data_IF_523913978356
#
_entry.id   IF_523913978356
#
_cell.length_a   1.000
_cell.length_b   1.000
_cell.length_c   1.000
_cell.angle_alpha   90.00
_cell.angle_beta   90.00
_cell.angle_gamma   90.00
#
_symmetry.space_group_name_H-M   'P 1'
#
loop_
_entity.id
_entity.type
_entity.pdbx_description
1 polymer ?
#
# COMPACT_ATOMS: atom_id res chain seq x y z
N UNK A 1 -20.07 2.21 28.63
CA UNK A 1 -19.90 1.20 29.79
C UNK A 1 -18.69 0.73 30.04
N UNK A 2 -18.94 0.26 31.78
CA UNK A 2 -17.92 -0.26 32.21
C UNK A 2 -16.83 -0.88 31.73
N UNK A 3 -15.38 -1.07 31.63
CA UNK A 3 -14.57 -2.15 31.15
C UNK A 3 -14.95 -3.32 32.13
N UNK A 4 -14.91 -4.38 31.58
CA UNK A 4 -15.26 -5.45 32.77
C UNK A 4 -16.48 -6.18 32.04
N UNK A 5 -17.45 -5.34 31.81
CA UNK A 5 -18.78 -5.50 31.56
C UNK A 5 -19.04 -6.96 30.51
N UNK A 6 -19.70 -7.77 30.85
CA UNK A 6 -20.43 -9.21 30.44
C UNK A 6 -21.26 -9.00 29.63
N UNK A 7 -21.60 -8.86 28.06
CA UNK A 7 -22.57 -8.37 27.01
C UNK A 7 -23.15 -9.64 26.95
N UNK A 8 -24.47 -10.31 27.25
CA UNK A 8 -25.54 -11.31 26.72
C UNK A 8 -24.56 -12.59 27.45
N UNK A 9 -23.97 -12.33 28.58
CA UNK A 9 -23.21 -13.49 29.27
C UNK A 9 -21.63 -14.38 28.24
N UNK A 10 -21.19 -13.53 27.36
CA UNK A 10 -20.62 -13.81 26.40
C UNK A 10 -19.36 -12.88 26.28
N UNK A 11 -19.67 -11.93 25.93
CA UNK A 11 -19.08 -10.66 25.56
C UNK A 11 -18.15 -9.99 26.35
N UNK A 12 -17.09 -10.21 27.03
CA UNK A 12 -16.93 -9.25 27.76
C UNK A 12 -15.85 -8.02 27.47
N UNK A 13 -16.41 -6.77 27.42
CA UNK A 13 -16.09 -5.51 26.84
C UNK A 13 -14.97 -4.98 27.56
N UNK A 14 -13.79 -5.18 26.61
CA UNK A 14 -12.33 -4.58 27.27
C UNK A 14 -12.15 -2.96 27.23
N UNK A 15 -12.53 -2.29 26.10
CA UNK A 15 -11.72 -0.53 25.42
C UNK A 15 -12.82 -0.33 24.35
N UNK A 16 -12.50 1.00 24.89
CA UNK A 16 -13.50 1.65 23.81
C UNK A 16 -12.79 1.95 22.41
N UNK A 17 -12.89 1.69 21.56
CA UNK A 17 -12.15 1.66 20.22
C UNK A 17 -12.68 2.86 18.83
N UNK A 18 -14.02 2.93 19.05
CA UNK A 18 -14.91 3.87 18.36
C UNK A 18 -15.98 4.39 18.88
N UNK A 19 -16.22 5.64 18.39
CA UNK A 19 -17.64 6.46 18.86
C UNK A 19 -18.22 7.34 17.47
N UNK A 20 -19.29 6.63 17.22
CA UNK A 20 -20.66 7.19 16.04
C UNK A 20 -21.50 7.73 16.45
N UNK A 21 -21.94 8.22 15.88
CA UNK A 21 -23.57 9.42 16.39
C UNK A 21 -24.54 8.55 16.74
N UNK A 22 -24.74 7.09 16.49
CA UNK A 22 -25.61 6.82 16.70
C UNK A 22 -25.41 5.13 17.14
N UNK A 23 -23.99 4.68 17.30
CA UNK A 23 -23.07 3.70 17.53
C UNK A 23 -22.08 3.75 18.55
N UNK A 24 -21.56 2.72 19.35
CA UNK A 24 -19.93 2.62 20.04
C UNK A 24 -19.38 1.57 19.59
N UNK A 25 -18.20 1.55 19.42
CA UNK A 25 -17.83 -0.03 19.16
C UNK A 25 -16.58 0.14 20.11
N UNK A 26 -17.03 -1.12 20.95
CA UNK A 26 -15.79 -1.53 22.17
C UNK A 26 -15.05 -3.10 21.42
N UNK A 27 -13.42 -2.87 21.32
CA UNK A 27 -12.85 -3.88 21.90
C UNK A 27 -13.18 -4.94 22.88
N UNK A 28 -13.80 -6.39 22.64
CA UNK A 28 -14.24 -7.53 23.35
C UNK A 28 -13.52 -8.63 23.38
N UNK A 29 -13.55 -9.46 24.33
CA UNK A 29 -13.16 -10.83 24.26
C UNK A 29 -14.72 -11.80 24.32
N UNK A 30 -14.46 -12.64 23.07
CA UNK A 30 -15.72 -13.46 22.90
C UNK A 30 -15.33 -15.05 24.21
N UNK A 31 -15.79 -15.29 25.56
CA UNK A 31 -15.11 -15.87 25.94
C UNK A 31 -15.44 -17.40 25.72
N UNK A 32 -16.42 -17.91 24.48
CA UNK A 32 -16.82 -19.30 24.44
C UNK A 32 -15.97 -19.40 23.77
N UNK A 33 -15.64 -18.69 22.51
CA UNK A 33 -14.72 -19.18 21.28
C UNK A 33 -12.92 -18.43 21.37
N UNK A 34 -13.23 -17.58 22.83
CA UNK A 34 -11.75 -17.51 23.22
C UNK A 34 -10.61 -16.50 22.09
N UNK A 35 -11.07 -15.51 21.87
CA UNK A 35 -10.82 -14.64 20.73
C UNK A 35 -11.07 -12.76 20.83
N UNK A 36 -10.56 -12.39 20.49
CA UNK A 36 -10.68 -10.95 20.11
C UNK A 36 -11.70 -10.40 19.69
N UNK A 37 -12.33 -9.66 19.44
CA UNK A 37 -13.84 -9.18 18.30
C UNK A 37 -13.94 -7.75 18.83
N UNK A 38 -14.62 -7.37 17.85
CA UNK A 38 -15.22 -5.74 17.59
C UNK A 38 -16.53 -6.00 18.04
N UNK A 39 -17.08 -5.24 19.20
CA UNK A 39 -18.76 -4.93 19.24
C UNK A 39 -18.85 -3.56 19.44
N UNK A 40 -20.01 -3.36 18.21
CA UNK A 40 -20.46 -2.47 17.87
C UNK A 40 -21.94 -2.28 18.78
N UNK A 41 -22.28 -1.29 19.45
CA UNK A 41 -23.24 -1.46 20.31
C UNK A 41 -24.52 -0.16 19.71
N UNK A 42 -25.22 0.15 19.61
CA UNK A 42 -26.29 0.62 19.16
C UNK A 42 -27.17 1.23 20.32
N UNK A 43 -26.99 2.63 20.15
CA UNK A 43 -27.92 3.53 21.21
C UNK A 43 -29.52 3.18 20.23
N UNK A 44 -30.34 2.86 21.63
CA UNK A 44 -31.99 2.50 21.18
C UNK A 44 -32.61 3.73 21.39
N UNK A 45 -33.31 3.92 19.87
CA UNK A 45 -34.37 4.62 20.16
C UNK A 45 -35.73 3.51 20.51
N UNK A 46 -36.41 3.79 21.52
CA UNK A 46 -37.59 2.89 22.69
C UNK A 46 -38.41 3.02 21.36
N UNK A 47 -38.66 1.99 19.87
CA UNK A 47 -39.64 1.82 19.46
C UNK A 47 -39.54 0.24 18.69
N UNK A 48 -40.00 -0.43 18.36
CA UNK A 48 -40.80 -1.38 17.23
C UNK A 48 -40.35 -2.99 17.35
N UNK A 49 -41.40 -3.55 17.73
CA UNK A 49 -40.69 -4.79 18.03
C UNK A 49 -41.95 -5.77 16.57
N UNK A 50 -41.93 -4.90 15.82
CA UNK A 50 -42.06 -5.51 14.06
C UNK A 50 -41.01 -5.63 13.26
N UNK A 51 -39.82 -4.92 13.76
CA UNK A 51 -38.80 -4.70 12.82
C UNK A 51 -37.93 -6.03 13.49
N UNK A 52 -38.18 -6.77 14.45
CA UNK A 52 -37.30 -8.71 14.55
C UNK A 52 -37.19 -8.89 13.54
N UNK A 53 -37.74 -9.24 13.18
CA UNK A 53 -38.32 -10.63 12.35
C UNK A 53 -37.55 -10.25 10.54
N UNK A 54 -37.99 -9.28 10.23
CA UNK A 54 -37.39 -9.21 8.94
C UNK A 54 -35.74 -8.80 9.17
N UNK A 55 -35.27 -8.09 10.16
CA UNK A 55 -33.64 -8.31 11.00
C UNK A 55 -32.98 -9.37 10.84
N UNK A 56 -33.67 -10.82 11.51
CA UNK A 56 -33.37 -11.90 11.40
C UNK A 56 -32.66 -12.40 10.15
N UNK A 57 -33.72 -12.11 8.97
CA UNK A 57 -33.32 -13.03 7.92
C UNK A 57 -32.05 -12.54 7.07
N UNK A 58 -31.87 -10.76 7.48
CA UNK A 58 -30.50 -10.27 6.36
C UNK A 58 -29.78 -10.15 7.70
N UNK A 59 -29.28 -10.45 8.93
CA UNK A 59 -28.40 -10.64 9.67
C UNK A 59 -27.77 -12.17 9.27
N UNK A 60 -28.56 -13.06 9.13
CA UNK A 60 -28.16 -14.19 8.19
C UNK A 60 -27.74 -14.07 6.83
N UNK A 61 -27.63 -13.68 6.18
CA UNK A 61 -27.11 -13.33 5.04
C UNK A 61 -26.03 -12.37 5.08
N UNK A 62 -25.54 -11.58 6.31
CA UNK A 62 -24.54 -10.67 6.06
C UNK A 62 -23.27 -11.76 7.14
N UNK A 63 -23.79 -12.55 8.20
CA UNK A 63 -23.05 -13.79 8.95
C UNK A 63 -22.88 -14.66 7.64
N UNK A 64 -23.06 -15.03 7.02
CA UNK A 64 -23.12 -15.80 5.98
C UNK A 64 -21.76 -15.33 4.80
N UNK A 65 -21.44 -14.41 5.29
CA UNK A 65 -20.58 -13.51 3.80
C UNK A 65 -19.15 -13.47 4.82
N UNK A 66 -18.37 -14.20 3.57
CA UNK A 66 -16.85 -14.23 3.87
C UNK A 66 -15.75 -13.65 2.85
N UNK A 67 -15.60 -12.80 2.89
CA UNK A 67 -14.60 -11.40 1.48
C UNK A 67 -13.58 -11.28 1.98
N UNK A 68 -12.39 -10.79 1.52
CA UNK A 68 -11.09 -10.90 1.82
C UNK A 68 -10.47 -9.55 2.29
N UNK A 69 -11.60 -8.64 1.88
CA UNK A 69 -11.84 -7.10 1.66
C UNK A 69 -13.15 -6.64 2.62
N UNK A 70 -14.23 -7.69 2.98
CA UNK A 70 -15.21 -6.91 3.62
C UNK A 70 -14.55 -7.48 5.61
N UNK A 71 -15.36 -6.94 6.55
CA UNK A 71 -15.23 -7.30 8.09
C UNK A 71 -16.07 -8.42 7.92
N UNK A 72 -15.54 -9.14 9.01
CA UNK A 72 -16.68 -10.79 8.69
C UNK A 72 -17.35 -9.83 10.15
N UNK A 73 -18.58 -10.67 9.95
CA UNK A 73 -19.83 -10.28 10.73
C UNK A 73 -20.03 -11.59 11.53
N UNK A 74 -19.40 -12.04 12.68
CA UNK A 74 -19.85 -12.96 13.51
C UNK A 74 -21.14 -13.60 14.33
N UNK A 75 -21.56 -12.43 14.57
CA UNK A 75 -22.82 -12.90 15.21
C UNK A 75 -23.84 -11.41 15.62
N UNK A 76 -24.57 -11.22 16.18
CA UNK A 76 -25.72 -10.29 16.00
C UNK A 76 -26.86 -10.43 17.49
N UNK A 77 -26.99 -9.61 18.17
CA UNK A 77 -28.13 -9.58 19.49
C UNK A 77 -28.59 -8.78 20.16
N UNK A 78 -29.43 -8.97 20.99
CA UNK A 78 -30.30 -7.95 21.68
C UNK A 78 -29.78 -8.33 23.22
N UNK A 79 -28.91 -7.30 24.41
CA UNK A 79 -28.72 -7.71 25.41
C UNK A 79 -29.84 -7.12 25.97
N UNK A 80 -30.78 -8.07 26.76
CA UNK A 80 -31.94 -7.93 27.28
C UNK A 80 -31.94 -7.74 29.00
N UNK A 81 -30.73 -7.77 29.59
CA UNK A 81 -30.11 -7.86 30.68
C UNK A 81 -31.02 -6.88 31.53
N UNK A 82 -30.77 -5.58 31.22
CA UNK A 82 -31.37 -4.32 31.73
C UNK A 82 -32.68 -4.39 31.41
N UNK A 83 -33.96 -4.73 32.38
CA UNK A 83 -35.31 -4.25 31.74
C UNK A 83 -36.05 -3.25 31.26
N UNK A 84 -34.99 -2.08 31.68
CA UNK A 84 -35.51 -1.01 31.00
C UNK A 84 -34.79 -0.37 29.89
N UNK A 85 -34.15 -1.43 29.63
CA UNK A 85 -33.33 -0.87 28.35
C UNK A 85 -32.29 -2.21 27.66
N UNK A 86 -33.57 -2.08 26.24
CA UNK A 86 -32.68 -3.06 25.39
C UNK A 86 -31.55 -2.21 24.89
N UNK A 87 -30.06 -3.02 24.50
CA UNK A 87 -28.77 -2.89 23.91
C UNK A 87 -28.92 -3.91 22.48
N UNK A 88 -29.11 -3.06 21.23
CA UNK A 88 -28.88 -3.95 20.16
C UNK A 88 -27.16 -4.03 19.91
N UNK A 89 -26.57 -5.19 19.24
CA UNK A 89 -25.09 -5.28 19.10
C UNK A 89 -24.86 -5.90 17.63
N UNK A 90 -23.85 -6.19 17.53
CA UNK A 90 -23.12 -6.70 16.09
C UNK A 90 -21.60 -7.18 16.75
N UNK A 91 -21.29 -8.44 16.56
CA UNK A 91 -20.26 -8.91 17.02
C UNK A 91 -19.55 -9.13 15.61
N UNK A 92 -18.25 -8.24 15.70
CA UNK A 92 -17.70 -8.60 13.88
C UNK A 92 -15.79 -8.95 13.95
N UNK A 93 -14.88 -9.00 13.27
CA UNK A 93 -13.47 -9.38 13.07
C UNK A 93 -13.54 -8.07 13.62
N UNK A 94 -12.33 -8.21 14.69
CA UNK A 94 -11.58 -6.95 14.97
C UNK A 94 -10.04 -6.79 13.92
N UNK A 95 -10.39 -5.39 13.50
CA UNK A 95 -9.46 -5.36 12.20
C UNK A 95 -8.41 -4.76 13.45
N UNK A 96 -7.38 -4.98 12.72
CA UNK A 96 -5.84 -5.02 13.19
C UNK A 96 -5.19 -3.06 12.57
N UNK A 97 -5.51 -2.15 12.42
CA UNK A 97 -5.13 -1.25 11.85
C UNK A 97 -5.80 0.03 11.97
N UNK A 98 -5.41 1.62 10.86
CA UNK A 98 -6.53 2.37 11.45
C UNK A 98 -7.06 2.77 10.01
N UNK A 99 -8.15 3.30 10.13
CA UNK A 99 -8.85 3.96 9.35
C UNK A 99 -8.61 4.67 8.07
N UNK A 100 -9.19 4.64 6.89
CA UNK A 100 -8.22 5.45 6.01
C UNK A 100 -9.05 7.26 5.86
N UNK A 101 -9.48 7.36 6.85
CA UNK A 101 -9.85 8.75 7.73
C UNK A 101 -8.56 9.25 8.10
N UNK A 102 -7.91 8.40 9.16
CA UNK A 102 -7.05 8.57 9.94
C UNK A 102 -5.51 8.44 9.17
N UNK A 103 -5.57 7.29 7.99
CA UNK A 103 -4.46 7.39 7.18
C UNK A 103 -4.53 9.12 6.44
N UNK A 104 -5.37 9.42 5.85
CA UNK A 104 -5.37 10.08 5.17
C UNK A 104 -5.16 12.20 5.65
N UNK A 105 -5.06 11.86 7.00
CA UNK A 105 -4.60 13.07 7.88
C UNK A 105 -2.87 13.50 7.76
N UNK A 106 -2.41 12.32 7.83
CA UNK A 106 -0.72 11.74 7.24
C UNK A 106 -0.31 12.80 5.81
N UNK A 107 -1.40 13.21 4.75
CA UNK A 107 -1.20 13.43 3.66
C UNK A 107 -1.69 12.30 2.49
N UNK A 108 -1.62 12.63 0.85
CA UNK A 108 -2.24 12.22 -0.10
C UNK A 108 -1.42 10.71 -0.15
N UNK A 109 -2.61 9.77 -0.51
CA UNK A 109 -1.50 8.44 -0.72
C UNK A 109 -1.13 8.45 -2.10
N UNK A 110 -0.04 7.91 -2.66
CA UNK A 110 0.52 7.68 -3.45
C UNK A 110 -0.61 6.95 -4.71
N UNK A 111 -0.60 6.94 -5.70
CA UNK A 111 -1.65 6.05 -7.01
C UNK A 111 -1.45 4.56 -6.81
N UNK A 112 -0.64 4.26 -6.78
CA UNK A 112 0.09 2.72 -6.49
C UNK A 112 -0.64 2.08 -5.07
N UNK A 113 -0.54 2.92 -4.04
CA UNK A 113 -1.31 2.78 -2.60
C UNK A 113 -2.63 2.64 -2.89
N UNK A 114 -3.75 3.52 -3.19
CA UNK A 114 -4.78 3.82 -3.76
C UNK A 114 -5.51 2.87 -4.71
N UNK A 115 -4.18 2.51 -5.75
CA UNK A 115 -5.12 1.41 -6.59
C UNK A 115 -5.31 0.10 -6.48
N UNK A 116 -4.28 -0.35 -4.73
CA UNK A 116 -4.17 -1.61 -4.28
C UNK A 116 -5.55 -1.38 -2.91
N UNK A 117 -5.83 -0.22 -2.63
CA UNK A 117 -6.83 0.16 -1.61
C UNK A 117 -8.03 0.18 -2.68
N UNK A 118 -8.11 0.65 -3.53
CA UNK A 118 -9.50 0.98 -4.25
C UNK A 118 -9.92 -0.55 -4.88
N UNK A 119 -8.74 -0.99 -5.29
CA UNK A 119 -9.02 -2.62 -5.93
C UNK A 119 -9.56 -3.55 -5.12
N UNK A 120 -9.38 -3.90 -3.51
CA UNK A 120 -10.25 -4.32 -2.60
C UNK A 120 -11.04 -4.00 -2.10
N UNK A 121 -11.21 -3.07 -1.87
CA UNK A 121 -12.36 -2.40 -2.22
C UNK A 121 -13.50 -2.65 -3.27
N UNK A 122 -13.34 -2.39 -4.53
CA UNK A 122 -13.97 -2.66 -5.07
C UNK A 122 -14.55 -4.27 -5.76
N UNK A 123 -13.19 -4.85 -5.83
CA UNK A 123 -14.08 -6.29 -5.51
C UNK A 123 -14.66 -6.85 -4.27
N UNK A 124 -14.66 -6.24 -3.23
CA UNK A 124 -15.27 -6.36 -1.87
C UNK A 124 -17.04 -5.75 -2.51
N UNK A 125 -16.86 -4.42 -3.02
CA UNK A 125 -18.41 -4.18 -3.39
C UNK A 125 -19.02 -5.12 -4.40
N UNK A 126 -18.19 -5.31 -5.43
CA UNK A 126 -18.61 -6.31 -6.42
C UNK A 126 -19.25 -7.73 -5.76
N UNK A 127 -18.82 -8.42 -4.70
CA UNK A 127 -19.04 -9.40 -4.16
C UNK A 127 -20.19 -8.75 -3.24
N UNK A 128 -20.63 -8.01 -2.83
CA UNK A 128 -21.77 -7.85 -1.73
C UNK A 128 -23.01 -7.26 -2.80
N UNK A 129 -22.84 -6.58 -3.80
CA UNK A 129 -23.87 -6.42 -5.53
C UNK A 129 -23.93 -7.54 -5.78
N UNK A 130 -23.19 -8.85 -6.02
CA UNK A 130 -23.94 -9.82 -6.73
C UNK A 130 -24.90 -10.62 -5.19
N UNK A 131 -24.95 -10.18 -4.18
CA UNK A 131 -25.80 -10.87 -3.54
C UNK A 131 -26.90 -10.22 -3.11
N UNK A 132 -27.35 -9.11 -3.84
CA UNK A 132 -28.23 -8.02 -3.65
C UNK A 132 -28.19 -6.97 -2.55
N UNK A 133 -26.74 -7.00 -2.20
CA UNK A 133 -26.59 -6.03 -0.85
C UNK A 133 -25.97 -5.12 -1.32
N UNK A 134 -26.43 -3.26 -1.29
CA UNK A 134 -26.07 -1.89 -1.64
C UNK A 134 -25.26 -1.89 0.38
N UNK A 135 -24.21 -1.33 -0.04
CA UNK A 135 -23.46 -0.37 1.07
C UNK A 135 -24.01 0.69 1.94
N UNK A 136 -24.23 1.89 0.89
CA UNK A 136 -24.90 2.86 0.74
C UNK A 136 -24.20 4.29 1.80
N UNK A 137 -23.05 3.56 2.28
CA UNK A 137 -22.17 4.26 3.50
C UNK A 137 -20.70 4.70 3.47
N UNK A 138 -20.32 4.48 2.14
CA UNK A 138 -19.00 4.32 1.71
C UNK A 138 -17.90 5.68 2.18
N UNK A 139 -17.57 5.77 3.24
CA UNK A 139 -16.74 7.10 3.73
C UNK A 139 -15.45 6.50 4.20
N UNK A 140 -13.90 7.40 4.11
CA UNK A 140 -12.78 6.93 4.80
C UNK A 140 -12.85 6.38 6.44
N UNK A 141 -14.00 6.64 7.28
CA UNK A 141 -14.24 5.97 8.64
C UNK A 141 -14.55 4.55 8.24
N UNK A 142 -15.13 4.38 7.07
CA UNK A 142 -15.48 3.07 7.19
C UNK A 142 -14.84 2.08 6.19
N UNK A 143 -13.49 2.19 6.60
CA UNK A 143 -12.24 1.64 5.53
C UNK A 143 -11.24 1.17 6.38
N UNK A 144 -10.88 0.40 6.75
CA UNK A 144 -10.01 -0.12 8.03
C UNK A 144 -8.72 -0.61 6.97
N UNK A 145 -7.80 0.21 7.38
CA UNK A 145 -6.59 -0.34 6.65
C UNK A 145 -5.71 -1.58 7.70
N UNK A 146 -5.45 -2.73 7.14
CA UNK A 146 -5.16 -3.98 7.50
C UNK A 146 -3.78 -3.74 7.85
N UNK A 147 -3.19 -3.63 9.00
CA UNK A 147 -1.74 -3.77 9.27
C UNK A 147 -0.80 -5.01 9.77
N UNK A 148 -0.61 -5.95 8.65
CA UNK A 148 0.08 -6.78 8.32
C UNK A 148 1.38 -6.58 8.62
N UNK A 149 1.70 -7.09 10.04
CA UNK A 149 3.62 -7.02 10.52
C UNK A 149 4.14 -8.31 9.69
N UNK A 150 3.60 -8.66 8.74
CA UNK A 150 4.01 -10.01 8.53
C UNK A 150 4.42 -9.64 6.75
N UNK A 151 5.65 -9.64 5.82
CA UNK A 151 5.76 -9.94 4.56
C UNK A 151 4.94 -9.65 3.38
N UNK A 152 3.99 -9.20 3.75
CA UNK A 152 2.62 -8.22 2.66
C UNK A 152 3.42 -6.76 2.19
N UNK A 153 3.96 -6.57 1.27
CA UNK A 153 4.22 -5.31 0.44
C UNK A 153 3.07 -4.68 0.08
N UNK A 154 2.08 -4.79 0.31
CA UNK A 154 0.96 -4.39 -0.61
C UNK A 154 0.07 -3.96 1.28
N UNK A 155 -0.46 -2.50 0.79
CA UNK A 155 -1.37 -2.03 1.76
C UNK A 155 -3.10 -2.88 1.27
N UNK A 156 -3.78 -3.41 2.71
CA UNK A 156 -4.55 -3.66 2.08
C UNK A 156 -6.01 -3.24 2.93
N UNK A 157 -6.80 -3.30 2.48
CA UNK A 157 -8.03 -2.91 2.96
C UNK A 157 -9.56 -3.40 3.04
N UNK A 158 -10.11 -3.15 4.33
CA UNK A 158 -11.69 -3.49 4.53
C UNK A 158 -12.99 -2.85 4.55
N UNK A 159 -14.22 -2.89 3.80
CA UNK A 159 -15.34 -2.46 4.42
C UNK A 159 -16.14 -2.76 5.64
N UNK A 160 -16.27 -2.42 6.58
CA UNK A 160 -17.18 -1.97 7.55
C UNK A 160 -18.20 -1.54 7.38
N UNK A 161 -19.42 -1.87 8.48
CA UNK A 161 -20.26 -1.38 8.21
C UNK A 161 -21.44 -1.78 6.70
N UNK A 162 -21.40 -2.49 6.25
CA UNK A 162 -21.99 -2.68 4.73
C UNK A 162 -23.66 -3.80 5.32
N UNK A 163 -24.40 -3.40 4.70
CA UNK A 163 -25.97 -3.76 4.98
C UNK A 163 -26.04 -3.32 6.86
N UNK A 164 -25.52 -2.73 7.27
CA UNK A 164 -25.94 -2.47 9.00
C UNK A 164 -27.46 -1.44 9.08
N UNK A 165 -28.01 -0.34 8.08
CA UNK A 165 -28.90 -0.13 7.63
C UNK A 165 -29.91 -0.97 7.56
N UNK A 166 -29.46 -2.33 6.87
CA UNK A 166 -30.49 -3.20 6.72
C UNK A 166 -31.13 -3.87 7.90
N UNK A 167 -30.27 -4.10 8.80
CA UNK A 167 -29.80 -5.07 10.58
C UNK A 167 -31.21 -4.03 11.10
N UNK A 168 -30.86 -2.82 11.05
CA UNK A 168 -31.35 -1.63 11.98
C UNK A 168 -32.83 -1.72 11.45
N UNK A 169 -33.81 -2.10 10.36
CA UNK A 169 -34.55 -1.67 9.38
C UNK A 169 -34.99 -0.32 10.04
N UNK A 170 -33.45 0.54 9.35
CA UNK A 170 -33.94 2.34 9.05
C UNK A 170 -33.49 2.63 7.98
N UNK A 171 -34.84 2.12 7.01
CA UNK A 171 -35.01 3.31 5.91
C UNK A 171 -34.59 4.36 6.08
N UNK A 172 -33.35 4.83 5.64
CA UNK A 172 -32.90 6.00 5.80
C UNK A 172 -33.51 7.17 5.32
N UNK A 173 -34.78 6.86 3.94
CA UNK A 173 -35.67 7.38 3.56
C UNK A 173 -36.84 7.96 4.88
N UNK A 174 -37.06 7.42 5.55
CA UNK A 174 -38.56 7.40 6.58
C UNK A 174 -38.28 8.24 7.71
N UNK A 175 -36.99 9.22 8.40
CA UNK A 175 -36.37 9.71 9.18
C UNK A 175 -36.45 10.88 8.68
N UNK A 176 -36.91 11.69 9.29
CA UNK A 176 -37.24 13.07 9.37
C UNK A 176 -36.23 14.21 9.48
N UNK A 177 -35.36 14.69 8.23
CA UNK A 177 -34.66 15.83 8.06
C UNK A 177 -33.08 15.43 8.92
N UNK A 178 -32.91 14.00 9.75
CA UNK A 178 -31.71 14.17 10.08
C UNK A 178 -30.83 13.25 9.56
N UNK A 179 -29.56 14.45 8.78
CA UNK A 179 -28.46 13.25 8.16
C UNK A 179 -27.55 13.00 8.72
N UNK A 180 -27.60 11.69 9.51
CA UNK A 180 -26.61 10.98 9.99
C UNK A 180 -25.79 10.50 9.72
N UNK A 181 -25.20 11.01 8.49
CA UNK A 181 -23.96 10.87 7.49
C UNK A 181 -23.07 11.66 7.24
N UNK A 182 -22.02 11.62 7.08
CA UNK A 182 -21.02 12.61 6.51
C UNK A 182 -21.54 12.78 5.30
N UNK A 183 -22.04 13.55 4.76
CA UNK A 183 -22.74 13.96 3.72
C UNK A 183 -22.52 14.21 2.75
N UNK A 184 -20.74 14.08 2.60
CA UNK A 184 -19.65 14.57 1.60
C UNK A 184 -19.30 13.44 0.78
N UNK A 185 -19.70 12.31 1.32
CA UNK A 185 -19.61 11.08 0.49
C UNK A 185 -20.95 10.46 -0.78
N UNK A 186 -21.88 10.96 -0.19
CA UNK A 186 -23.50 10.95 -0.43
C UNK A 186 -23.16 11.16 -2.36
N UNK A 187 -24.13 10.27 -3.12
CA UNK A 187 -24.42 10.11 -4.35
C UNK A 187 -25.60 11.24 -4.67
N UNK A 188 -25.23 11.78 -5.85
CA UNK A 188 -26.21 12.54 -6.03
C UNK A 188 -27.96 12.00 -6.09
N UNK A 189 -28.27 10.75 -6.61
CA UNK A 189 -29.66 10.35 -6.24
C UNK A 189 -29.87 10.29 -4.90
N UNK A 190 -29.09 9.81 -4.03
CA UNK A 190 -29.58 9.56 -2.43
C UNK A 190 -29.07 11.31 -1.82
N UNK A 191 -28.51 12.07 -2.59
CA UNK A 191 -28.92 13.50 -2.17
C UNK A 191 -30.13 14.55 -2.53
N UNK A 192 -30.55 13.84 -3.84
CA UNK A 192 -31.88 14.06 -4.19
C UNK A 192 -33.14 13.75 -3.38
N UNK A 193 -33.12 12.77 -2.45
CA UNK A 193 -33.84 11.62 -2.09
C UNK A 193 -34.14 10.55 -2.42
N UNK A 194 -33.53 10.09 -4.15
CA UNK A 194 -33.96 8.99 -4.72
C UNK A 194 -32.92 7.42 -4.15
N UNK A 195 -33.70 6.27 -4.61
CA UNK A 195 -33.38 5.19 -4.22
C UNK A 195 -31.79 4.65 -4.01
N UNK A 196 -31.14 4.13 -2.96
CA UNK A 196 -29.50 4.32 -3.46
C UNK A 196 -29.55 2.81 -4.15
N UNK A 197 -28.58 2.71 -5.08
CA UNK A 197 -28.16 0.95 -6.14
C UNK A 197 -27.10 1.26 -5.71
N UNK A 198 -26.79 -0.13 -6.48
CA UNK A 198 -25.12 -0.24 -6.65
C UNK A 198 -23.94 0.99 -7.03
N UNK A 199 -24.81 1.30 -7.88
CA UNK A 199 -24.17 2.55 -8.63
C UNK A 199 -24.05 3.60 -7.75
N UNK A 200 -24.31 3.78 -6.65
CA UNK A 200 -24.66 5.06 -5.64
C UNK A 200 -23.34 4.50 -4.30
N UNK A 201 -22.96 3.29 -4.18
CA UNK A 201 -21.71 2.96 -3.66
C UNK A 201 -20.44 2.85 -4.58
N UNK A 202 -20.34 2.89 -6.08
CA UNK A 202 -19.22 3.07 -6.76
C UNK A 202 -19.04 5.02 -7.09
N UNK A 203 -20.05 5.69 -6.61
CA UNK A 203 -20.26 6.89 -6.59
C UNK A 203 -19.18 7.51 -5.38
N UNK A 204 -19.73 6.83 -4.28
CA UNK A 204 -18.74 7.34 -2.77
C UNK A 204 -17.34 6.55 -3.09
N UNK A 205 -17.06 5.51 -3.53
CA UNK A 205 -15.91 4.94 -4.07
C UNK A 205 -14.92 6.06 -4.98
N UNK A 206 -15.71 6.67 -5.74
CA UNK A 206 -15.03 7.76 -6.22
C UNK A 206 -14.47 8.52 -5.93
N UNK A 207 -15.19 9.05 -4.94
CA UNK A 207 -15.01 10.54 -4.08
C UNK A 207 -13.97 9.87 -3.20
N UNK A 208 -13.76 8.56 -2.50
CA UNK A 208 -12.66 8.52 -1.29
C UNK A 208 -11.65 8.44 -2.36
N UNK A 209 -11.63 7.33 -3.36
CA UNK A 209 -10.52 7.45 -4.27
C UNK A 209 -9.95 8.95 -4.64
N UNK A 210 -10.66 10.07 -5.22
CA UNK A 210 -10.22 11.35 -5.40
C UNK A 210 -9.90 12.21 -4.41
N UNK A 211 -10.18 11.83 -3.37
CA UNK A 211 -9.39 12.50 -2.03
C UNK A 211 -8.39 11.88 -1.79
N UNK A 212 -8.54 10.40 -1.24
CA UNK A 212 -7.11 9.54 -1.22
C UNK A 212 -5.67 10.20 -2.35
N UNK A 213 -6.39 10.69 -3.34
CA UNK A 213 -5.01 11.00 -4.49
C UNK A 213 -4.40 12.48 -4.03
N UNK A 214 -5.46 13.49 -4.01
CA UNK A 214 -5.23 15.09 -4.00
C UNK A 214 -5.30 15.27 -2.53
N UNK A 215 -5.86 14.58 -1.48
CA UNK A 215 -5.63 15.19 -0.02
C UNK A 215 -6.80 15.76 -0.04
N UNK A 216 -8.01 16.52 -1.09
CA UNK A 216 -8.54 17.25 -1.14
C UNK A 216 -10.05 16.61 -1.12
N UNK A 217 -10.79 16.98 -0.20
CA UNK A 217 -12.37 16.55 -0.23
C UNK A 217 -13.16 17.12 -1.49
N UNK A 218 -14.04 16.96 -2.34
CA UNK A 218 -14.09 16.80 -3.87
C UNK A 218 -15.63 18.19 -3.49
N UNK A 219 -16.73 17.51 -2.09
CA UNK A 219 -17.41 18.71 -1.27
C UNK A 219 -17.28 18.95 -0.23
N UNK A 220 -16.21 20.21 0.30
CA UNK A 220 -16.25 20.60 1.47
C UNK A 220 -17.75 20.95 2.28
N UNK A 221 -17.81 21.24 3.41
CA UNK A 221 -18.55 22.13 3.94
C UNK A 221 -19.61 21.37 4.52
N UNK A 222 -20.61 22.41 5.21
CA UNK A 222 -22.03 21.68 5.80
C UNK A 222 -22.23 20.63 5.32
N UNK A 223 -23.23 19.46 5.93
CA UNK A 223 -24.18 18.48 5.41
C UNK A 223 -25.13 19.26 3.76
N UNK A 224 -25.74 20.27 4.27
CA UNK A 224 -26.62 20.52 3.22
C UNK A 224 -25.64 20.99 2.02
N UNK A 225 -24.85 22.00 2.31
CA UNK A 225 -24.31 22.79 1.70
C UNK A 225 -23.39 21.85 0.30
N UNK A 226 -22.83 20.25 0.90
CA UNK A 226 -22.17 19.37 0.32
C UNK A 226 -23.71 18.62 -0.48
N UNK A 227 -24.44 18.54 -0.05
CA UNK A 227 -25.76 17.56 -0.91
C UNK A 227 -26.59 18.91 -1.86
N UNK A 228 -26.54 19.96 -1.81
CA UNK A 228 -26.74 20.79 -3.01
C UNK A 228 -26.09 21.14 -3.86
N UNK A 229 -24.37 21.05 -3.48
CA UNK A 229 -23.17 21.22 -3.96
C UNK A 229 -22.72 20.05 -5.37
N UNK A 230 -23.29 18.89 -5.04
CA UNK A 230 -23.57 17.78 -5.74
C UNK A 230 -24.52 17.49 -6.94
N UNK A 231 -25.34 17.83 -6.51
CA UNK A 231 -26.33 18.01 -7.68
C UNK A 231 -26.48 19.02 -8.90
N UNK A 232 -26.03 20.27 -8.25
CA UNK A 232 -25.49 20.85 -8.88
C UNK A 232 -24.28 21.48 -10.18
N UNK A 233 -23.67 20.52 -9.48
CA UNK A 233 -21.71 20.64 -10.26
C UNK A 233 -21.24 19.63 -10.09
N UNK A 234 -20.41 18.94 -11.13
CA UNK A 234 -19.53 17.45 -11.06
C UNK A 234 -18.06 17.71 -9.87
N UNK A 235 -17.54 16.99 -9.61
CA UNK A 235 -16.84 16.95 -8.66
C UNK A 235 -15.11 17.35 -9.68
N UNK A 236 -14.12 18.07 -9.15
CA UNK A 236 -13.35 18.76 -10.09
C UNK A 236 -12.56 17.29 -9.55
N UNK A 237 -12.05 17.25 -10.93
CA UNK A 237 -10.92 15.65 -11.51
C UNK A 237 -9.81 16.43 -11.67
N UNK A 238 -8.70 16.70 -10.81
CA UNK A 238 -7.03 17.06 -11.41
C UNK A 238 -6.81 16.63 -12.69
N UNK A 239 -6.39 17.23 -13.88
CA UNK A 239 -5.65 16.96 -15.30
C UNK A 239 -4.36 16.15 -15.03
N UNK A 240 -3.79 16.76 -13.80
CA UNK A 240 -2.34 16.53 -13.55
C UNK A 240 -2.31 14.63 -13.38
N UNK A 241 -3.70 14.32 -12.65
CA UNK A 241 -3.28 12.79 -12.30
C UNK A 241 -2.97 11.95 -13.71
N UNK A 242 -2.80 10.79 -13.44
CA UNK A 242 -2.51 9.68 -14.81
C UNK A 242 -4.01 9.70 -15.35
N UNK A 243 -3.75 9.32 -16.78
CA UNK A 243 -5.15 9.42 -17.32
C UNK A 243 -5.59 8.40 -17.37
N UNK A 244 -5.61 7.71 -16.86
CA UNK A 244 -6.80 6.20 -16.10
C UNK A 244 -7.34 6.33 -15.26
N UNK A 245 -6.66 7.36 -13.71
CA UNK A 245 -7.06 7.86 -13.00
C UNK A 245 -7.90 8.85 -13.39
N UNK A 246 -7.79 9.73 -14.24
CA UNK A 246 -8.92 10.78 -14.88
C UNK A 246 -9.98 10.07 -15.49
N UNK A 247 -9.91 9.12 -16.60
CA UNK A 247 -10.85 8.00 -17.09
C UNK A 247 -11.68 7.99 -16.47
N UNK A 248 -11.28 6.94 -14.98
CA UNK A 248 -12.19 5.79 -14.56
C UNK A 248 -12.56 6.87 -13.47
N UNK A 249 -12.38 7.80 -12.77
CA UNK A 249 -13.15 9.08 -11.65
C UNK A 249 -14.09 9.52 -12.31
N UNK A 250 -13.92 10.04 -13.74
CA UNK A 250 -14.95 11.11 -14.35
C UNK A 250 -16.16 9.83 -14.78
N UNK A 251 -15.72 8.34 -14.82
CA UNK A 251 -16.69 7.32 -15.62
C UNK A 251 -17.68 6.93 -14.18
N UNK A 252 -16.79 6.97 -12.91
CA UNK A 252 -17.40 6.67 -11.57
C UNK A 252 -18.44 8.14 -10.66
N UNK A 253 -17.44 9.25 -10.94
CA UNK A 253 -18.29 10.45 -10.74
C UNK A 253 -19.41 11.03 -11.69
N UNK A 254 -19.98 10.16 -11.97
CA UNK A 254 -21.02 10.46 -13.47
C UNK A 254 -21.92 10.76 -12.34
N UNK A 255 -23.41 12.34 -12.57
CA UNK A 255 -24.13 12.22 -12.09
C UNK A 255 -25.66 11.33 -12.83
N UNK A 256 -25.25 10.97 -13.56
CA UNK A 256 -26.47 9.86 -14.41
C UNK A 256 -25.53 8.48 -13.36
N UNK A 257 -26.36 7.73 -12.99
CA UNK A 257 -25.96 6.47 -12.21
C UNK A 257 -26.02 5.34 -13.30
N UNK A 258 -26.44 5.38 -14.68
CA UNK A 258 -26.55 4.49 -15.37
C UNK A 258 -25.26 4.28 -16.18
N UNK A 259 -24.80 5.78 -16.84
CA UNK A 259 -23.12 5.91 -16.84
C UNK A 259 -22.14 5.35 -16.09
N UNK A 260 -22.21 4.78 -15.14
CA UNK A 260 -21.36 4.39 -14.19
C UNK A 260 -20.61 3.02 -14.46
N UNK A 261 -19.01 2.88 -14.15
CA UNK A 261 -19.17 1.72 -14.69
C UNK A 261 -19.71 0.78 -13.19
N UNK A 262 -19.60 -1.00 -13.51
CA UNK A 262 -20.25 -1.58 -12.20
C UNK A 262 -18.68 -2.08 -11.13
N UNK A 263 -19.09 -2.36 -9.70
CA UNK A 263 -17.44 -2.82 -8.92
C UNK A 263 -16.72 -3.81 -9.92
N UNK A 264 -16.97 -4.78 -10.64
CA UNK A 264 -16.17 -5.81 -11.64
C UNK A 264 -15.14 -4.74 -12.21
N UNK A 265 -15.80 -3.68 -13.02
CA UNK A 265 -15.44 -2.95 -14.06
C UNK A 265 -14.53 -2.41 -13.38
N UNK A 266 -14.64 -1.38 -11.92
CA UNK A 266 -13.59 -0.64 -10.86
C UNK A 266 -12.93 -1.59 -10.61
N UNK A 267 -12.61 -2.74 -10.26
CA UNK A 267 -12.07 -3.57 -9.84
C UNK A 267 -10.79 -4.09 -10.77
N UNK A 268 -11.22 -4.43 -12.01
CA UNK A 268 -10.38 -4.58 -13.50
C UNK A 268 -9.39 -3.66 -13.67
N UNK A 269 -10.06 -2.35 -13.68
CA UNK A 269 -9.07 -0.81 -13.80
C UNK A 269 -8.33 -0.94 -12.95
N UNK A 270 -8.35 -0.65 -11.78
CA UNK A 270 -7.76 -0.70 -10.52
C UNK A 270 -6.51 -2.16 -10.77
N UNK A 271 -7.03 -3.04 -10.60
CA UNK A 271 -5.90 -4.53 -10.69
C UNK A 271 -5.16 -3.92 -11.63
N UNK A 272 -5.26 -3.68 -13.25
CA UNK A 272 -4.71 -3.32 -14.47
C UNK A 272 -3.52 -2.28 -14.34
N UNK A 273 -4.17 -1.33 -13.49
CA UNK A 273 -3.35 -0.44 -12.94
C UNK A 273 -2.02 -0.70 -11.47
N UNK A 274 -2.70 -1.44 -10.78
CA UNK A 274 -1.79 -2.38 -9.74
C UNK A 274 -0.33 -3.22 -11.24
N UNK A 275 -1.13 -3.45 -11.95
CA UNK A 275 0.05 -4.40 -12.82
C UNK A 275 1.10 -3.86 -13.54
N UNK A 276 0.24 -2.32 -14.30
CA UNK A 276 0.53 -1.61 -14.82
C UNK A 276 1.44 -0.23 -14.33
N UNK A 277 1.61 -0.54 -12.92
CA UNK A 277 2.14 0.37 -12.21
C UNK A 277 3.31 -0.47 -11.61
N UNK A 278 3.83 -1.79 -11.27
CA UNK A 278 4.65 -2.54 -11.32
C UNK A 278 5.52 -2.61 -12.17
N UNK A 279 4.74 -3.12 -13.52
CA UNK A 279 5.51 -2.27 -14.93
C UNK A 279 6.06 -1.21 -14.96
N UNK A 280 5.15 0.03 -14.86
CA UNK A 280 5.79 1.36 -14.56
C UNK A 280 6.96 1.67 -13.49
N UNK A 281 6.78 1.36 -12.53
CA UNK A 281 7.97 0.76 -11.72
C UNK A 281 9.07 -0.03 -12.18
N UNK A 282 9.02 -0.58 -12.95
CA UNK A 282 10.15 -1.57 -13.36
C UNK A 282 10.75 -0.84 -14.73
N UNK A 283 9.36 -0.16 -15.65
CA UNK A 283 10.03 1.05 -16.80
C UNK A 283 10.87 2.10 -16.23
N UNK A 284 10.17 2.96 -15.19
CA UNK A 284 10.66 4.08 -14.49
C UNK A 284 11.43 4.09 -13.91
N UNK A 285 11.80 3.08 -13.43
CA UNK A 285 12.95 2.73 -12.76
C UNK A 285 14.07 2.79 -13.58
N UNK A 286 14.33 2.36 -14.88
CA UNK A 286 14.70 2.34 -16.20
C UNK A 286 14.94 3.80 -16.55
N UNK A 287 14.48 4.96 -16.41
CA UNK A 287 14.73 6.59 -15.80
C UNK A 287 14.46 7.07 -14.81
N UNK A 288 14.71 6.08 -13.73
CA UNK A 288 15.64 6.75 -12.54
C UNK A 288 17.20 6.70 -12.64
N UNK A 289 17.69 6.17 -13.84
CA UNK A 289 18.95 6.20 -14.40
C UNK A 289 19.82 7.43 -14.85
N UNK A 290 18.87 8.69 -14.89
CA UNK A 290 19.02 9.86 -15.14
C UNK A 290 18.84 11.12 -13.91
N UNK A 291 18.61 10.90 -12.94
CA UNK A 291 18.41 12.36 -11.78
C UNK A 291 20.09 11.53 -11.40
N UNK A 292 20.75 11.89 -12.17
CA UNK A 292 22.16 12.27 -11.81
C UNK A 292 22.42 13.12 -10.65
N UNK A 293 21.96 14.25 -10.09
CA UNK A 293 21.99 15.42 -9.16
C UNK A 293 21.99 14.75 -8.12
N UNK A 294 20.38 13.89 -7.81
CA UNK A 294 20.12 13.31 -6.76
C UNK A 294 20.68 12.29 -6.38
N UNK A 295 21.19 11.39 -7.46
CA UNK A 295 22.45 10.08 -6.89
C UNK A 295 23.52 10.60 -6.18
N UNK A 296 23.80 11.59 -6.88
CA UNK A 296 25.50 12.88 -6.48
C UNK A 296 24.68 13.03 -4.97
N UNK A 297 23.49 13.44 -4.78
CA UNK A 297 23.02 13.85 -3.54
C UNK A 297 23.09 12.92 -1.99
N UNK A 298 23.15 11.58 -2.93
CA UNK A 298 22.96 10.13 -1.68
C UNK A 298 24.36 10.07 -1.53
N UNK A 299 25.22 9.75 -2.78
CA UNK A 299 26.72 9.58 -2.53
C UNK A 299 27.26 10.46 -1.28
N UNK A 300 27.15 11.63 -1.61
CA UNK A 300 27.28 12.92 -0.31
C UNK A 300 27.04 12.55 0.92
N UNK A 301 25.72 11.85 1.11
CA UNK A 301 25.13 11.44 2.60
C UNK A 301 26.42 10.90 3.48
N UNK A 302 26.47 9.52 2.61
CA UNK A 302 26.89 8.30 3.03
C UNK A 302 28.43 8.71 3.43
N UNK A 303 29.30 9.99 2.58
CA UNK A 303 30.62 10.42 2.91
C UNK A 303 31.49 9.37 3.04
N UNK A 304 31.70 7.97 1.96
CA UNK A 304 32.02 7.32 1.43
C UNK A 304 33.36 7.06 0.52
N UNK A 305 33.35 8.24 -0.09
CA UNK A 305 34.80 8.50 -1.22
C UNK A 305 35.42 9.66 -0.19
N UNK A 306 36.64 8.58 -0.93
CA UNK A 306 38.12 8.91 -0.26
C UNK A 306 38.57 8.79 1.29
N UNK A 307 37.59 8.16 1.62
CA UNK A 307 38.06 7.85 2.68
C UNK A 307 39.13 6.35 3.16
N UNK A 308 39.51 5.91 4.13
CA UNK A 308 40.94 5.09 4.19
C UNK A 308 40.21 3.74 3.78
N UNK A 309 41.10 2.75 4.08
CA UNK A 309 40.78 1.94 3.57
C UNK A 309 39.84 0.58 4.81
N UNK A 310 38.61 -0.52 4.39
CA UNK A 310 37.59 -0.14 5.00
C UNK A 310 37.77 -1.90 5.57
N UNK A 311 38.15 -2.08 6.56
CA UNK A 311 38.48 -3.51 7.01
C UNK A 311 37.09 -4.48 7.07
N UNK A 312 36.08 -3.70 7.07
CA UNK A 312 34.54 -4.51 6.97
C UNK A 312 34.27 -5.06 5.28
N UNK A 313 34.48 -3.57 4.58
CA UNK A 313 34.67 -3.92 3.02
C UNK A 313 35.53 -4.79 2.62
N UNK A 314 36.56 -4.56 2.70
CA UNK A 314 37.71 -5.44 2.77
C UNK A 314 37.48 -7.26 2.79
N UNK A 315 36.88 -6.89 4.02
CA UNK A 315 36.26 -8.87 4.12
C UNK A 315 35.36 -9.32 3.49
N UNK A 316 34.67 -8.20 3.43
CA UNK A 316 33.09 -8.79 1.79
C UNK A 316 33.48 -8.84 0.71
N UNK A 317 34.61 -8.08 0.17
CA UNK A 317 35.15 -8.36 -0.86
C UNK A 317 36.02 -10.10 -0.97
N UNK A 318 36.55 -9.94 -0.09
CA UNK A 318 37.76 -11.27 -0.39
C UNK A 318 36.62 -12.23 0.28
N UNK A 319 35.93 -12.02 1.07
CA UNK A 319 34.41 -13.19 1.21
C UNK A 319 34.16 -13.49 -0.61
N UNK A 320 33.10 -12.60 -1.18
CA UNK A 320 32.90 -13.03 -2.65
C UNK A 320 33.91 -13.57 -3.56
N UNK A 321 35.17 -13.09 -3.45
CA UNK A 321 36.00 -13.39 -3.86
C UNK A 321 36.17 -14.92 -3.91
N UNK A 322 36.14 -15.44 -2.61
CA UNK A 322 36.30 -16.92 -2.62
C UNK A 322 34.81 -18.02 -2.66
N UNK A 323 34.01 -17.01 -2.36
CA UNK A 323 32.64 -18.11 -2.41
C UNK A 323 32.41 -18.34 -4.04
N UNK A 324 32.58 -17.36 -4.96
CA UNK A 324 32.44 -17.25 -6.03
C UNK A 324 34.03 -18.06 -7.02
N UNK A 325 34.68 -18.47 -6.29
CA UNK A 325 36.41 -18.46 -6.57
C UNK A 325 36.92 -17.71 -7.68
N UNK A 326 36.26 -16.53 -7.53
CA UNK A 326 37.01 -15.34 -8.45
C UNK A 326 38.18 -14.76 -8.38
N UNK A 327 39.20 -14.35 -9.08
CA UNK A 327 40.52 -13.88 -8.47
C UNK A 327 39.97 -12.00 -8.25
N UNK A 328 38.93 -11.55 -8.56
CA UNK A 328 38.68 -9.94 -8.40
C UNK A 328 36.93 -10.05 -7.83
N UNK A 329 36.94 -9.29 -6.92
CA UNK A 329 36.26 -8.75 -6.27
C UNK A 329 35.79 -6.95 -5.41
N UNK A 330 34.80 -6.35 -6.09
CA UNK A 330 35.26 -4.70 -5.97
C UNK A 330 33.67 -4.09 -5.32
N UNK A 331 34.19 -3.28 -4.41
CA UNK A 331 33.28 -2.80 -3.77
C UNK A 331 33.54 -1.17 -4.32
N UNK A 332 32.36 -0.67 -5.50
CA UNK A 332 32.74 0.90 -6.04
C UNK A 332 31.58 1.39 -5.92
N UNK A 333 32.11 2.74 -5.74
CA UNK A 333 30.97 4.68 -5.42
C UNK A 333 31.38 4.97 -7.02
N UNK A 334 30.38 5.54 -7.66
CA UNK A 334 30.50 6.21 -8.50
C UNK A 334 30.28 7.79 -8.46
N UNK A 335 31.21 8.56 -8.58
CA UNK A 335 31.74 9.66 -8.13
C UNK A 335 31.71 10.62 -9.91
N UNK A 336 31.42 12.27 -9.56
CA UNK A 336 31.08 12.91 -10.88
C UNK A 336 32.08 12.88 -11.91
N UNK A 337 33.22 11.77 -11.65
CA UNK A 337 34.70 12.24 -12.81
C UNK A 337 35.19 10.72 -12.74
N UNK A 338 34.91 9.89 -12.05
CA UNK A 338 35.55 8.49 -11.59
C UNK A 338 34.48 7.45 -10.90
N UNK A 339 35.03 6.38 -10.94
CA UNK A 339 34.44 5.43 -10.24
C UNK A 339 35.30 4.96 -9.29
N UNK A 340 35.09 5.43 -7.54
CA UNK A 340 36.15 5.00 -6.78
C UNK A 340 35.78 3.51 -5.90
N UNK A 341 36.56 3.06 -5.56
CA UNK A 341 36.95 1.16 -5.32
C UNK A 341 36.86 1.54 -3.68
N UNK A 342 36.13 1.65 -3.08
CA UNK A 342 36.53 1.09 -1.80
C UNK A 342 36.73 0.21 -0.73
N UNK A 343 36.37 -1.46 -1.46
CA UNK A 343 37.07 -2.24 -1.10
C UNK A 343 37.01 -2.75 -2.38
N UNK A 344 38.24 -3.55 -2.45
CA UNK A 344 39.29 -4.54 -3.55
C UNK A 344 39.67 -5.51 -3.43
N UNK A 345 39.23 -6.40 -4.03
CA UNK A 345 40.75 -7.83 -3.74
C UNK A 345 40.85 -8.54 -5.08
N UNK A 346 42.09 -8.95 -5.07
CA UNK A 346 42.84 -9.51 -6.31
C UNK A 346 43.34 -8.16 -7.26
N UNK A 347 42.94 -6.82 -6.98
CA UNK A 347 43.50 -5.72 -7.79
C UNK A 347 44.47 -4.52 -6.98
N UNK A 348 45.27 -4.12 -7.37
CA UNK A 348 45.81 -2.85 -6.82
C UNK A 348 45.42 -1.16 -7.31
N UNK A 349 44.63 -1.56 -7.69
CA UNK A 349 43.79 -0.50 -8.84
C UNK A 349 42.54 0.19 -7.62
N UNK A 350 42.36 1.51 -6.92
CA UNK A 350 41.96 2.44 -6.33
C UNK A 350 40.95 3.26 -6.68
N UNK A 351 40.80 3.65 -8.06
CA UNK A 351 39.79 3.80 -8.57
C UNK A 351 40.17 4.10 -10.58
N UNK A 352 38.88 3.73 -11.38
CA UNK A 352 38.80 4.35 -12.50
C UNK A 352 38.43 5.67 -13.01
N UNK A 353 38.55 6.08 -13.97
CA UNK A 353 37.30 6.99 -15.36
C UNK A 353 36.60 6.75 -15.58
N UNK A 354 35.39 7.47 -15.03
CA UNK A 354 34.26 7.44 -15.46
C UNK A 354 33.60 6.99 -16.98
N UNK A 355 34.83 7.18 -17.94
CA UNK A 355 34.28 6.77 -19.02
C UNK A 355 33.19 5.18 -19.14
N UNK A 356 32.38 4.98 -20.47
CA UNK A 356 31.14 4.30 -20.16
C UNK A 356 32.09 2.43 -20.36
N UNK A 357 32.05 2.12 -18.88
CA UNK A 357 32.73 1.31 -18.78
C UNK A 357 31.32 0.17 -17.75
N UNK A 358 31.66 -1.25 -18.06
CA UNK A 358 30.98 -1.78 -16.83
C UNK A 358 30.48 -1.85 -15.54
N UNK A 359 30.99 -0.75 -15.25
CA UNK A 359 30.53 -0.45 -13.80
C UNK A 359 29.97 0.58 -13.86
N UNK A 360 29.75 1.48 -14.98
CA UNK A 360 29.09 2.87 -15.21
C UNK A 360 27.71 2.11 -15.68
N UNK A 361 27.95 1.06 -16.43
CA UNK A 361 26.76 0.46 -17.19
C UNK A 361 25.34 -0.43 -16.51
N UNK A 362 26.26 -1.02 -15.21
CA UNK A 362 25.47 -1.82 -14.27
C UNK A 362 24.90 -1.10 -13.15
N UNK A 363 25.64 0.38 -12.89
CA UNK A 363 24.34 1.27 -12.12
C UNK A 363 23.20 2.22 -12.46
N UNK A 364 23.02 2.07 -13.78
CA UNK A 364 21.92 2.41 -15.10
C UNK A 364 20.99 1.47 -15.09
N UNK A 365 20.83 0.50 -14.56
CA UNK A 365 20.33 -1.00 -14.64
C UNK A 365 20.05 -0.98 -12.91
N UNK A 366 18.44 -1.12 -13.20
CA UNK A 366 17.97 -1.83 -11.11
C UNK A 366 18.38 -2.87 -11.05
N UNK A 367 18.81 -3.99 -11.51
CA UNK A 367 19.10 -5.48 -10.84
C UNK A 367 20.48 -5.83 -11.37
N UNK A 368 20.91 -7.24 -11.19
CA UNK A 368 21.96 -7.72 -11.43
C UNK A 368 22.54 -7.47 -12.94
N UNK A 369 23.95 -7.11 -12.94
CA UNK A 369 24.12 -6.78 -14.59
C UNK A 369 25.54 -7.87 -14.67
N UNK A 370 25.10 -9.03 -15.50
CA UNK A 370 25.96 -10.67 -15.44
C UNK A 370 26.00 -10.96 -17.17
N UNK A 371 27.37 -11.04 -17.17
CA UNK A 371 28.08 -11.00 -18.60
C UNK A 371 29.28 -12.69 -18.57
N UNK A 372 28.10 -13.73 -18.98
CA UNK A 372 28.88 -14.99 -18.60
C UNK A 372 30.18 -14.67 -19.31
N UNK A 373 30.27 -14.45 -20.49
CA UNK A 373 31.50 -14.71 -21.90
C UNK A 373 31.72 -13.06 -22.23
N UNK A 374 32.05 -12.19 -21.66
CA UNK A 374 32.32 -10.83 -21.72
C UNK A 374 32.97 -10.28 -23.32
N UNK A 375 33.74 -11.74 -24.33
CA UNK A 375 34.84 -11.36 -25.37
C UNK A 375 33.48 -11.84 -26.54
N UNK A 376 32.24 -12.61 -26.41
CA UNK A 376 30.74 -12.86 -27.23
C UNK A 376 29.63 -11.95 -26.65
N UNK A 377 29.75 -11.42 -25.91
CA UNK A 377 28.87 -10.51 -25.58
C UNK A 377 28.84 -9.72 -25.93
N UNK A 378 27.66 -8.65 -26.79
CA UNK A 378 27.14 -7.22 -27.64
C UNK A 378 27.49 -6.07 -27.05
N UNK A 379 27.31 -6.68 -25.35
CA UNK A 379 27.34 -5.35 -24.49
C UNK A 379 28.69 -5.12 -24.03
N UNK A 380 29.45 -5.53 -24.44
CA UNK A 380 30.60 -5.71 -23.60
C UNK A 380 32.38 -5.78 -24.88
N UNK A 381 31.59 -5.97 -26.41
CA UNK A 381 32.50 -6.03 -27.29
C UNK A 381 33.60 -4.70 -27.75
N UNK A 382 32.71 -3.67 -27.42
CA UNK A 382 33.86 -2.80 -27.51
C UNK A 382 34.18 -1.95 -26.06
N UNK A 383 34.57 -2.45 -25.09
CA UNK A 383 35.26 -2.14 -23.58
C UNK A 383 36.21 -2.48 -23.87
N UNK A 384 37.36 -1.54 -23.25
CA UNK A 384 38.91 -1.53 -23.39
C UNK A 384 39.28 -2.36 -22.20
N UNK A 385 38.42 -3.32 -20.99
CA UNK A 385 38.35 -4.02 -20.32
C UNK A 385 38.63 -5.52 -20.53
N UNK A 386 38.02 -5.36 -22.08
CA UNK A 386 37.77 -6.68 -22.62
C UNK A 386 38.59 -7.11 -23.77
N UNK A 387 39.26 -5.85 -24.44
CA UNK A 387 39.52 -5.95 -25.69
C UNK A 387 40.99 -5.51 -25.07
N UNK A 388 41.51 -5.03 -24.13
CA UNK A 388 43.11 -4.65 -23.76
C UNK A 388 43.55 -6.17 -22.80
N UNK A 389 45.09 -5.45 -22.35
CA UNK A 389 45.99 -6.53 -21.44
C UNK A 389 45.16 -7.03 -20.72
N UNK A 390 43.98 -7.00 -19.54
CA UNK A 390 43.39 -7.06 -18.69
C UNK A 390 42.15 -8.59 -18.88
N UNK A 391 42.04 -8.38 -20.21
CA UNK A 391 41.41 -9.85 -20.75
C UNK A 391 39.72 -9.96 -19.83
N UNK A 392 38.59 -9.31 -19.52
CA UNK A 392 38.33 -9.83 -18.99
C UNK A 392 37.34 -10.98 -19.53
N UNK A 393 36.72 -11.25 -19.10
CA UNK A 393 35.91 -12.62 -19.84
C UNK A 393 34.79 -13.04 -18.63
N UNK A 394 34.73 -12.42 -17.53
CA UNK A 394 33.40 -12.64 -16.71
C UNK A 394 33.09 -11.32 -15.96
N UNK A 395 31.82 -11.09 -15.90
CA UNK A 395 31.57 -10.24 -15.24
C UNK A 395 30.26 -10.34 -14.43
N UNK A 396 29.95 -10.17 -13.13
CA UNK A 396 28.54 -9.76 -12.61
C UNK A 396 28.72 -8.77 -11.27
N UNK A 397 27.80 -7.85 -11.63
CA UNK A 397 28.08 -6.59 -10.80
C UNK A 397 26.43 -6.52 -10.20
N UNK A 398 25.95 -6.09 -9.04
CA UNK A 398 24.75 -6.11 -8.52
C UNK A 398 24.94 -4.28 -8.08
N UNK A 399 23.45 -3.74 -8.06
CA UNK A 399 23.82 -2.31 -7.53
C UNK A 399 23.79 -2.05 -5.95
N UNK A 400 24.48 -1.21 -5.86
CA UNK A 400 24.45 -0.68 -4.19
C UNK A 400 23.58 0.29 -4.17
N UNK A 401 22.29 -0.12 -3.69
CA UNK A 401 21.01 0.68 -3.96
C UNK A 401 20.63 1.53 -2.79
N UNK A 402 20.57 2.76 -2.03
CA UNK A 402 19.77 3.24 -0.91
C UNK A 402 18.09 2.90 -0.99
N UNK A 403 17.93 3.26 0.44
CA UNK A 403 16.47 2.97 0.29
C UNK A 403 15.35 3.84 -0.60
N UNK A 404 15.76 5.29 -0.54
CA UNK A 404 15.10 6.18 -1.38
C UNK A 404 15.52 5.75 -2.91
N UNK A 405 16.19 4.86 -2.96
CA UNK A 405 16.41 4.30 -4.54
C UNK A 405 17.25 4.48 -5.55
N UNK A 406 18.88 5.15 -5.22
CA UNK A 406 19.41 5.91 -6.23
C UNK A 406 20.88 4.84 -5.66
N UNK A 407 21.23 4.25 -6.93
CA UNK A 407 22.30 3.49 -7.08
C UNK A 407 23.40 4.31 -6.88
N UNK A 408 24.61 3.80 -5.44
CA UNK A 408 25.66 4.91 -4.91
C UNK A 408 26.76 3.84 -6.10
N UNK A 409 26.71 2.95 -6.76
CA UNK A 409 27.77 2.08 -7.11
C UNK A 409 27.28 1.10 -7.16
N UNK A 410 28.23 -0.08 -7.16
CA UNK A 410 28.03 -1.69 -7.85
C UNK A 410 29.30 -2.52 -6.39
N UNK A 411 28.85 -3.95 -6.14
CA UNK A 411 29.04 -5.11 -5.53
C UNK A 411 29.63 -5.74 -7.05
N UNK A 412 31.00 -5.49 -7.38
CA UNK A 412 31.17 -6.76 -8.48
C UNK A 412 31.82 -7.68 -7.95
N UNK A 413 32.45 -8.86 -9.50
CA UNK A 413 33.21 -9.81 -9.62
C UNK A 413 33.29 -9.87 -11.10
N UNK A 414 35.20 -10.18 -11.35
CA UNK A 414 35.43 -10.20 -12.35
C UNK A 414 36.46 -11.60 -12.56
N UNK A 415 36.19 -12.07 -13.43
CA UNK A 415 37.34 -12.71 -14.22
C UNK A 415 37.70 -13.08 -15.89
N UNK A 416 38.66 -13.16 -15.70
CA UNK A 416 39.23 -13.74 -17.11
C UNK A 416 39.24 -15.14 -17.61
N UNK A 417 38.49 -15.59 -17.31
CA UNK A 417 37.93 -16.83 -17.49
C UNK A 417 36.19 -16.69 -18.18
N UNK A 418 35.45 -17.29 -18.88
CA UNK A 418 34.19 -17.14 -19.55
C UNK A 418 33.53 -18.24 -17.79
N UNK A 419 32.10 -17.51 -16.97
CA UNK A 419 31.74 -18.29 -16.31
C UNK A 419 30.71 -18.61 -16.50
N UNK A 420 29.37 -19.65 -15.81
CA UNK A 420 28.15 -20.03 -15.52
C UNK A 420 27.49 -19.06 -14.49
N UNK A 421 27.04 -18.52 -14.32
CA UNK A 421 26.74 -17.96 -13.17
C UNK A 421 24.69 -18.31 -12.70
N UNK A 422 24.48 -18.64 -12.09
CA UNK A 422 23.22 -19.53 -11.85
C UNK A 422 22.44 -18.37 -10.92
N UNK A 423 21.08 -18.55 -10.60
CA UNK A 423 20.04 -17.32 -10.18
C UNK A 423 20.48 -17.73 -8.35
N UNK A 424 20.89 -18.87 -8.15
CA UNK A 424 21.44 -18.66 -6.65
C UNK A 424 22.75 -18.55 -6.34
N UNK A 425 23.68 -18.35 -7.10
CA UNK A 425 25.05 -16.87 -7.33
C UNK A 425 24.56 -15.62 -7.25
N UNK A 426 23.77 -15.37 -7.92
CA UNK A 426 22.85 -13.77 -8.33
C UNK A 426 22.24 -13.84 -6.85
N UNK A 427 21.76 -14.55 -6.29
CA UNK A 427 21.08 -14.02 -4.83
C UNK A 427 22.30 -14.00 -4.17
N UNK A 428 23.01 -14.71 -3.69
CA UNK A 428 24.05 -14.82 -3.15
C UNK A 428 25.48 -13.52 -2.70
N UNK A 429 25.53 -13.14 -4.46
CA UNK A 429 25.93 -12.12 -4.76
C UNK A 429 25.35 -10.55 -4.12
N UNK A 430 23.96 -10.66 -4.35
CA UNK A 430 22.60 -9.65 -3.99
C UNK A 430 22.56 -9.76 -2.42
N UNK A 431 22.57 -10.94 -1.55
CA UNK A 431 22.82 -10.84 -0.24
C UNK A 431 24.14 -10.01 0.32
N UNK A 432 25.21 -10.31 -0.31
CA UNK A 432 26.20 -9.75 0.05
C UNK A 432 26.69 -7.97 -0.17
N UNK A 433 25.84 -7.52 -1.16
CA UNK A 433 25.82 -6.46 -1.41
C UNK A 433 24.74 -5.59 -0.80
N UNK A 434 23.69 -6.63 -0.26
CA UNK A 434 22.55 -5.68 0.61
C UNK A 434 23.52 -5.98 2.51
N UNK A 435 24.36 -6.73 2.70
CA UNK A 435 25.07 -6.56 4.04
C UNK A 435 26.47 -5.46 3.96
N UNK A 436 26.77 -4.81 2.79
CA UNK A 436 27.40 -3.49 2.23
C UNK A 436 26.68 -3.00 2.61
N UNK A 437 25.13 -2.05 2.10
CA UNK A 437 24.14 -0.79 1.97
C UNK A 437 23.81 -1.29 3.84
N UNK A 438 23.59 -2.51 4.23
CA UNK A 438 23.10 -1.88 5.56
C UNK A 438 24.32 -1.76 6.74
N UNK A 439 25.43 -2.17 6.14
CA UNK A 439 26.47 -0.99 7.00
C UNK A 439 26.69 0.42 6.88
N UNK A 440 26.41 0.80 5.32
CA UNK A 440 25.91 2.02 5.43
C UNK A 440 25.16 2.73 5.92
N UNK A 441 23.99 2.43 5.58
CA UNK A 441 22.81 2.99 6.85
C UNK A 441 23.36 3.22 7.76
N UNK A 442 23.44 1.96 9.11
CA UNK A 442 24.19 1.85 10.23
C UNK A 442 24.92 3.42 10.84
N UNK A 443 26.11 3.25 9.84
CA UNK A 443 27.02 4.32 9.90
C UNK A 443 26.11 5.69 9.55
N UNK A 444 25.26 5.97 8.60
CA UNK A 444 24.28 7.46 8.57
C UNK A 444 23.97 7.17 9.56
N UNK A 445 22.70 6.42 10.18
CA UNK A 445 21.90 6.67 11.48
C UNK A 445 22.78 7.31 12.50
N UNK A 446 23.86 6.45 12.91
CA UNK A 446 24.85 6.83 13.65
C UNK A 446 25.56 7.77 13.94
N UNK A 447 26.06 8.54 12.50
CA UNK A 447 26.04 9.86 12.50
C UNK A 447 25.19 11.06 13.03
N UNK A 448 23.90 10.46 12.26
CA UNK A 448 22.74 11.59 12.66
C UNK A 448 22.32 11.64 14.03
N UNK A 449 22.63 10.42 14.94
CA UNK A 449 21.90 10.38 15.82
C UNK A 449 23.11 11.42 17.16
N UNK A 450 24.21 11.66 16.34
CA UNK A 450 25.03 12.31 17.03
C UNK A 450 25.66 13.48 16.79
N UNK A 451 24.96 14.22 16.00
CA UNK A 451 24.11 15.39 15.35
C UNK A 451 23.34 16.13 16.01
N UNK A 452 22.62 15.27 16.46
CA UNK A 452 21.10 15.54 17.07
C UNK A 452 21.30 15.94 18.70
#
# INVERSE_FOLDING_TARGET
MESGLLLSGRYRIEALIGRGSQSTVYRAHDELLQREVAVKLFRNDADDLEHTRRQGQEVRILAGMSHHALVTLFDAGADLSNPDSRLTYLVMELVRGQDLRHRSLQGPLSAAHMAHIGYDLADGLSYIHHHGIVHRDIKPANILLVDYSNDDRRPRAKLTDFGVAAILGHNRADDDGGTSGTPAYLSPEQAGGEPAGPASDIYSLGLVLLEGLTGKMAYPGAPIQSAVARLLHDPQIPEELAPMWVALLSSMLSRDPAARPDAREVSLALRQEVINGAGRHRQHRATAANDEDGRMRAVERYRILDTPEDGVFDRIAALAARVFSVPVAIVSVVDHDRIWFKAHHGTDVTQIGRDPGLCASAILQDGPWIIEDAARDARTLSNPLVAGEFGLQFYAGVPLRTPDGFNLGTFCILDREPREFTAEDTRTLEDLAAIVMNDLEMRLHTREAIAS
#
